data_IF_532780179568
#
_entry.id   IF_532780179568
#
_cell.length_a   1.000
_cell.length_b   1.000
_cell.length_c   1.000
_cell.angle_alpha   90.00
_cell.angle_beta   90.00
_cell.angle_gamma   90.00
#
_symmetry.space_group_name_H-M   'P 1'
#
loop_
_entity.id
_entity.type
_entity.pdbx_description
1 polymer ?
#
# COMPACT_ATOMS: atom_id res chain seq x y z
N UNK A 1 -9.18 -28.35 3.93
CA UNK A 1 -7.80 -28.61 3.62
C UNK A 1 -7.54 -29.75 3.07
N UNK A 2 -8.19 -30.30 2.01
CA UNK A 2 -7.52 -31.18 1.33
C UNK A 2 -7.61 -30.73 -0.59
N UNK A 3 -8.28 -28.93 -0.38
CA UNK A 3 -8.20 -28.25 -1.82
C UNK A 3 -7.22 -27.49 -2.14
N UNK A 4 -6.02 -27.35 -1.22
CA UNK A 4 -4.63 -26.57 -1.11
C UNK A 4 -3.91 -27.03 -1.61
N UNK A 5 -3.59 -28.45 -1.72
CA UNK A 5 -2.46 -29.43 -1.45
C UNK A 5 -2.81 -29.62 -2.87
N UNK A 6 -3.62 -30.19 -3.79
CA UNK A 6 -3.94 -30.28 -5.51
C UNK A 6 -3.56 -29.14 -6.20
N UNK A 7 -3.46 -27.82 -5.79
CA UNK A 7 -3.42 -26.76 -6.63
C UNK A 7 -2.09 -26.31 -6.72
N UNK A 8 -1.54 -26.64 -5.96
CA UNK A 8 0.12 -25.96 -5.81
C UNK A 8 1.19 -26.91 -6.71
N UNK A 9 0.99 -27.75 -7.70
CA UNK A 9 1.87 -28.25 -8.63
C UNK A 9 1.17 -27.51 -9.86
N UNK A 10 -0.16 -27.03 -10.39
CA UNK A 10 -0.73 -26.77 -11.24
C UNK A 10 -0.45 -25.34 -11.27
N UNK A 11 0.05 -24.31 -9.96
CA UNK A 11 0.31 -23.06 -10.12
C UNK A 11 2.11 -23.15 -10.09
N UNK A 12 2.97 -23.74 -9.73
CA UNK A 12 4.12 -23.53 -10.14
C UNK A 12 4.79 -24.28 -11.52
N UNK A 13 3.56 -24.68 -12.18
CA UNK A 13 4.14 -24.80 -13.57
C UNK A 13 4.04 -23.62 -14.28
N UNK A 14 3.23 -22.91 -14.03
CA UNK A 14 3.08 -21.23 -14.67
C UNK A 14 3.88 -20.45 -14.57
N UNK A 15 5.26 -20.81 -13.81
CA UNK A 15 6.61 -19.66 -13.62
C UNK A 15 7.97 -20.32 -14.19
N UNK A 16 7.70 -21.46 -15.01
CA UNK A 16 8.67 -22.21 -15.87
C UNK A 16 8.35 -21.81 -17.74
N UNK A 17 7.40 -20.88 -17.76
CA UNK A 17 7.11 -20.46 -19.09
C UNK A 17 7.80 -19.08 -19.31
N UNK A 18 8.00 -18.42 -18.52
CA UNK A 18 8.44 -16.58 -19.09
C UNK A 18 9.96 -17.11 -19.53
N UNK A 19 10.10 -17.47 -21.01
CA UNK A 19 11.49 -17.30 -21.56
C UNK A 19 11.44 -15.65 -21.75
N UNK A 20 13.04 -15.13 -22.68
CA UNK A 20 13.01 -13.82 -22.21
C UNK A 20 12.43 -13.29 -23.72
N UNK A 21 11.90 -13.52 -24.70
CA UNK A 21 11.00 -13.36 -25.68
C UNK A 21 9.59 -13.03 -25.13
N UNK A 22 9.25 -13.40 -24.00
CA UNK A 22 7.72 -13.31 -23.62
C UNK A 22 7.90 -11.76 -22.77
N UNK A 23 8.57 -11.70 -22.21
CA UNK A 23 9.51 -10.50 -20.76
C UNK A 23 9.32 -9.43 -22.25
N UNK A 24 9.72 -9.87 -22.92
CA UNK A 24 10.76 -8.66 -24.40
C UNK A 24 9.10 -8.26 -24.69
N UNK A 25 7.95 -9.28 -25.40
CA UNK A 25 6.27 -8.84 -25.79
C UNK A 25 5.83 -7.76 -24.76
N UNK A 26 5.74 -8.33 -23.28
CA UNK A 26 5.38 -7.87 -22.09
C UNK A 26 5.54 -6.44 -22.19
N UNK A 27 7.17 -6.21 -22.19
CA UNK A 27 7.18 -5.11 -22.86
C UNK A 27 6.98 -3.88 -23.29
N UNK A 28 6.55 -4.41 -24.27
CA UNK A 28 6.28 -4.00 -25.54
C UNK A 28 4.54 -3.46 -25.35
N UNK A 29 4.39 -4.15 -24.59
CA UNK A 29 2.71 -4.31 -24.32
C UNK A 29 2.38 -2.96 -23.40
N UNK A 30 3.43 -2.68 -22.70
CA UNK A 30 3.57 -1.35 -21.68
C UNK A 30 4.12 -0.15 -22.73
N UNK A 31 5.00 -0.41 -23.61
CA UNK A 31 4.93 0.81 -24.08
C UNK A 31 3.39 1.38 -24.98
N UNK A 32 2.85 0.65 -25.56
CA UNK A 32 1.77 0.94 -26.30
C UNK A 32 0.12 1.00 -25.42
N UNK A 33 0.65 1.73 -24.70
CA UNK A 33 -0.79 2.27 -23.54
C UNK A 33 -0.61 3.67 -23.42
N UNK A 34 -1.05 4.28 -24.39
CA UNK A 34 -1.07 5.78 -24.40
C UNK A 34 -1.49 6.49 -23.10
N UNK A 35 -1.15 6.23 -21.91
CA UNK A 35 -0.37 7.68 -21.04
C UNK A 35 0.12 8.39 -21.28
N UNK A 36 -0.55 9.56 -21.61
CA UNK A 36 -0.02 11.34 -22.31
C UNK A 36 0.87 11.77 -21.20
N UNK A 37 1.98 10.90 -20.59
CA UNK A 37 3.02 12.19 -20.03
C UNK A 37 4.20 12.26 -21.42
N UNK A 38 3.58 13.91 -21.98
CA UNK A 38 4.65 14.19 -22.91
C UNK A 38 5.81 14.94 -21.74
N UNK A 39 6.67 14.30 -21.48
CA UNK A 39 8.11 15.65 -21.21
C UNK A 39 9.10 14.60 -22.09
N UNK A 40 9.56 15.19 -23.43
CA UNK A 40 11.00 14.71 -23.75
C UNK A 40 11.96 15.08 -23.03
N UNK A 41 12.23 14.26 -22.13
CA UNK A 41 14.00 14.79 -21.52
C UNK A 41 15.06 14.16 -23.03
N UNK A 42 14.88 14.91 -23.32
CA UNK A 42 15.87 14.58 -24.64
C UNK A 42 17.75 14.47 -23.67
N UNK A 43 17.32 12.95 -23.21
CA UNK A 43 18.91 12.44 -22.94
C UNK A 43 20.03 11.91 -24.11
N UNK A 44 20.64 12.64 -24.11
CA UNK A 44 21.92 12.56 -25.52
C UNK A 44 22.38 10.88 -25.13
N UNK A 45 21.96 10.36 -26.49
CA UNK A 45 22.55 8.93 -26.63
C UNK A 45 23.79 8.36 -26.48
N UNK A 46 24.90 9.15 -25.77
CA UNK A 46 26.15 9.39 -24.95
C UNK A 46 26.15 8.77 -24.04
N UNK A 47 24.97 8.68 -23.02
CA UNK A 47 24.96 8.47 -21.60
C UNK A 47 24.31 6.98 -21.28
N UNK A 48 23.54 6.54 -22.42
CA UNK A 48 23.22 5.40 -22.62
C UNK A 48 24.29 4.09 -22.32
N UNK A 49 25.48 4.50 -23.24
CA UNK A 49 26.73 3.51 -23.30
C UNK A 49 27.18 3.56 -22.32
N UNK A 50 27.54 4.45 -21.46
CA UNK A 50 28.10 4.51 -20.17
C UNK A 50 27.26 3.48 -19.26
N UNK A 51 26.38 3.40 -19.08
CA UNK A 51 25.00 3.01 -18.05
C UNK A 51 25.18 1.20 -18.33
N UNK A 52 25.15 0.95 -19.48
CA UNK A 52 24.97 -0.67 -19.96
C UNK A 52 26.67 -1.21 -19.53
N UNK A 53 27.86 -0.19 -19.53
CA UNK A 53 29.19 -0.77 -19.30
C UNK A 53 29.07 -0.77 -17.68
N UNK A 54 28.54 -0.35 -16.83
CA UNK A 54 28.46 -0.51 -15.36
C UNK A 54 27.27 -1.18 -14.89
N UNK A 55 26.49 -1.38 -15.86
CA UNK A 55 25.40 -3.23 -15.12
C UNK A 55 26.57 -4.30 -15.49
N UNK A 56 27.22 -4.01 -16.60
CA UNK A 56 28.05 -5.18 -17.34
C UNK A 56 28.92 -5.25 -16.16
N UNK A 57 29.94 -4.72 -15.47
CA UNK A 57 30.80 -4.76 -14.83
C UNK A 57 30.17 -4.97 -13.14
N UNK A 58 28.90 -4.79 -12.87
CA UNK A 58 28.77 -5.24 -11.57
C UNK A 58 28.06 -6.68 -11.85
N UNK A 59 27.53 -7.17 -13.13
CA UNK A 59 27.21 -9.12 -13.52
C UNK A 59 28.88 -9.82 -13.01
N UNK A 60 29.75 -8.89 -14.09
CA UNK A 60 31.11 -9.53 -14.04
C UNK A 60 31.68 -9.66 -12.67
N UNK A 61 31.66 -8.75 -11.75
CA UNK A 61 31.99 -8.77 -10.15
C UNK A 61 31.83 -9.81 -9.08
N UNK A 62 31.63 -10.89 -9.72
CA UNK A 62 30.78 -12.23 -9.29
C UNK A 62 30.45 -12.30 -7.57
N UNK A 63 30.13 -11.09 -6.93
CA UNK A 63 29.30 -10.97 -5.89
C UNK A 63 28.12 -11.92 -5.71
N UNK A 64 27.57 -12.34 -6.63
CA UNK A 64 26.84 -13.95 -6.58
C UNK A 64 27.36 -14.89 -7.04
N UNK A 65 28.56 -15.14 -6.17
CA UNK A 65 28.94 -17.02 -6.34
C UNK A 65 27.89 -18.04 -6.07
N UNK A 66 27.05 -18.34 -6.86
CA UNK A 66 26.44 -19.46 -6.19
C UNK A 66 26.90 -20.65 -5.39
N UNK A 67 27.16 -20.87 -4.42
CA UNK A 67 27.52 -21.79 -4.05
C UNK A 67 26.47 -23.26 -4.29
N UNK A 68 27.58 -23.40 -4.98
CA UNK A 68 27.08 -25.14 -5.51
C UNK A 68 26.56 -26.24 -3.69
N UNK A 69 25.65 -26.31 -3.47
CA UNK A 69 25.55 -27.25 -2.79
C UNK A 69 26.34 -28.64 -2.48
N UNK A 70 27.14 -29.14 -1.95
CA UNK A 70 27.58 -30.65 -2.24
C UNK A 70 25.76 -31.67 -1.12
N UNK A 71 26.26 -32.46 -1.95
CA UNK A 71 25.37 -33.42 -1.55
C UNK A 71 25.36 -34.32 -0.37
N UNK A 72 24.61 -34.12 0.55
CA UNK A 72 24.92 -34.84 2.12
C UNK A 72 23.50 -36.09 1.83
N UNK A 73 24.03 -37.17 1.67
CA UNK A 73 24.23 -38.54 1.99
C UNK A 73 24.34 -38.93 3.03
N UNK A 74 23.27 -39.01 4.52
CA UNK A 74 23.04 -39.78 5.87
C UNK A 74 21.76 -40.01 5.99
N UNK A 75 20.82 -41.15 6.27
CA UNK A 75 19.90 -41.82 5.78
C UNK A 75 19.19 -41.87 7.33
N UNK A 76 19.91 -41.52 8.55
CA UNK A 76 19.09 -41.71 9.64
C UNK A 76 19.17 -40.20 10.75
N UNK A 77 18.82 -39.41 10.29
CA UNK A 77 18.59 -37.71 10.66
C UNK A 77 17.23 -37.23 10.23
N UNK A 78 16.11 -37.70 9.65
CA UNK A 78 15.59 -36.98 8.89
C UNK A 78 14.51 -36.41 9.88
N UNK A 79 14.30 -37.17 10.91
CA UNK A 79 13.37 -36.92 11.92
C UNK A 79 13.35 -35.25 12.76
N UNK A 80 14.55 -35.44 12.88
CA UNK A 80 14.73 -34.00 14.07
C UNK A 80 14.69 -33.04 13.07
N UNK A 81 15.40 -32.95 11.77
CA UNK A 81 15.28 -32.00 11.02
C UNK A 81 14.49 -31.36 10.71
N UNK A 82 12.94 -32.20 10.34
CA UNK A 82 11.46 -31.99 10.20
C UNK A 82 10.92 -31.57 11.76
N UNK A 83 11.25 -31.47 12.76
CA UNK A 83 11.01 -31.27 14.04
C UNK A 83 11.67 -29.69 14.38
N UNK A 84 12.81 -29.40 13.70
CA UNK A 84 13.14 -28.57 14.30
C UNK A 84 12.74 -27.27 12.86
N UNK A 85 12.45 -27.31 11.88
CA UNK A 85 11.95 -26.63 10.69
C UNK A 85 10.26 -26.60 11.26
N UNK A 86 9.20 -27.20 11.77
CA UNK A 86 8.25 -27.04 11.91
C UNK A 86 8.24 -26.02 13.17
N UNK A 87 9.12 -26.12 14.25
CA UNK A 87 9.50 -25.12 15.02
C UNK A 87 9.73 -23.69 14.67
N UNK A 88 10.79 -23.46 13.81
CA UNK A 88 10.77 -22.48 13.30
C UNK A 88 10.18 -21.71 12.64
N UNK A 89 8.92 -22.47 11.64
CA UNK A 89 7.78 -21.57 11.06
C UNK A 89 6.43 -21.42 12.02
N UNK A 90 6.42 -21.92 12.83
CA UNK A 90 5.80 -21.15 14.36
C UNK A 90 6.32 -20.02 14.82
N UNK A 91 7.31 -19.92 15.10
CA UNK A 91 8.14 -18.43 15.48
C UNK A 91 7.66 -17.36 14.71
N UNK A 92 7.00 -17.47 13.15
CA UNK A 92 7.41 -16.35 12.52
C UNK A 92 6.04 -15.17 12.50
N UNK A 93 4.91 -15.50 13.39
CA UNK A 93 3.49 -14.88 13.44
C UNK A 93 3.58 -13.92 14.36
N UNK A 94 4.84 -13.38 14.50
CA UNK A 94 4.69 -12.10 14.90
C UNK A 94 4.47 -11.15 13.63
N UNK A 95 2.93 -10.59 13.97
CA UNK A 95 2.09 -9.71 13.48
C UNK A 95 2.82 -8.02 13.77
N UNK A 96 3.48 -7.70 13.05
CA UNK A 96 4.29 -6.25 13.01
C UNK A 96 2.41 -5.70 13.38
N UNK A 97 2.50 -4.74 14.50
CA UNK A 97 1.13 -3.98 14.37
C UNK A 97 1.53 -2.65 13.77
N UNK A 98 1.66 -2.80 12.26
CA UNK A 98 1.26 -1.79 11.64
C UNK A 98 0.74 -0.15 11.78
N UNK A 99 0.87 0.15 12.70
CA UNK A 99 0.06 1.33 12.89
C UNK A 99 0.35 2.79 11.91
N UNK A 100 -0.94 3.57 12.46
CA UNK A 100 -0.73 5.11 11.46
C UNK A 100 0.62 5.48 12.41
N UNK A 101 0.74 6.75 11.96
CA UNK A 101 1.98 7.63 12.00
C UNK A 101 0.98 8.48 13.04
N UNK A 102 2.12 8.94 14.21
CA UNK A 102 1.40 9.34 15.69
C UNK A 102 1.75 11.03 15.24
N UNK A 103 2.81 11.71 14.29
CA UNK A 103 3.11 12.82 13.67
C UNK A 103 1.89 13.74 13.75
N UNK A 104 0.93 13.78 13.60
CA UNK A 104 -0.78 14.95 13.73
C UNK A 104 -1.57 14.34 14.23
N UNK A 105 -1.24 13.75 15.27
CA UNK A 105 -2.18 13.35 16.39
C UNK A 105 -2.67 14.77 17.31
N UNK A 106 -1.77 15.89 17.57
CA UNK A 106 -1.53 16.81 18.31
C UNK A 106 -2.28 18.15 17.25
N UNK A 107 -3.06 17.93 16.23
CA UNK A 107 -3.20 18.79 15.31
C UNK A 107 -4.63 19.47 15.96
N UNK A 108 -4.40 20.64 15.98
CA UNK A 108 -6.08 21.33 17.00
C UNK A 108 -7.23 21.08 16.17
N UNK A 109 -7.94 20.26 16.51
CA UNK A 109 -9.02 20.11 15.72
C UNK A 109 -10.18 21.12 15.46
N UNK A 110 -10.43 21.71 16.98
CA UNK A 110 -11.23 22.96 17.33
C UNK A 110 -11.00 23.77 16.63
N UNK A 111 -9.58 24.33 16.48
CA UNK A 111 -9.23 25.70 15.88
C UNK A 111 -9.84 25.56 14.00
N UNK A 112 -9.09 24.25 13.41
CA UNK A 112 -9.83 23.59 12.04
C UNK A 112 -11.28 24.02 12.32
N UNK A 113 -12.20 23.23 12.73
CA UNK A 113 -13.19 22.88 12.76
C UNK A 113 -14.09 24.88 12.86
N UNK A 114 -13.54 25.16 14.18
CA UNK A 114 -14.10 26.62 14.18
C UNK A 114 -14.05 27.37 12.90
N UNK A 115 -13.16 27.54 11.89
CA UNK A 115 -12.74 28.16 10.92
C UNK A 115 -12.84 27.74 9.89
N UNK A 116 -14.04 28.50 9.01
CA UNK A 116 -14.31 28.32 7.25
C UNK A 116 -13.10 28.07 6.54
N UNK A 117 -11.98 29.45 6.55
CA UNK A 117 -10.88 29.29 6.00
C UNK A 117 -10.45 28.20 5.98
N UNK A 118 -9.84 27.38 7.14
CA UNK A 118 -8.92 26.47 7.52
C UNK A 118 -9.52 24.79 6.98
N UNK A 119 -11.11 24.88 7.86
CA UNK A 119 -12.02 23.67 6.96
C UNK A 119 -12.10 23.29 5.31
N UNK A 120 -11.86 24.71 4.77
CA UNK A 120 -12.14 25.08 3.06
C UNK A 120 -10.76 24.31 2.53
N UNK A 121 -9.88 24.42 3.38
CA UNK A 121 -8.51 23.79 2.72
C UNK A 121 -8.52 22.50 2.37
N UNK A 122 -8.53 21.99 3.69
CA UNK A 122 -8.88 20.32 3.99
C UNK A 122 -9.82 19.83 3.41
N UNK A 123 -10.90 20.26 2.82
CA UNK A 123 -12.53 19.41 2.33
C UNK A 123 -11.72 20.01 0.58
N UNK A 124 -11.19 20.77 0.15
CA UNK A 124 -10.84 20.63 -0.95
C UNK A 124 -9.59 19.89 -1.67
N UNK A 125 -8.60 19.77 -0.36
CA UNK A 125 -7.86 18.81 -0.31
C UNK A 125 -8.32 17.56 -0.53
N UNK A 126 -9.58 16.90 0.30
CA UNK A 126 -9.60 15.47 0.21
C UNK A 126 -10.74 15.24 -0.63
N UNK A 127 -11.25 16.41 -1.46
CA UNK A 127 -11.67 16.39 -2.84
C UNK A 127 -10.73 15.97 -3.94
N UNK A 128 -9.68 16.57 -4.08
CA UNK A 128 -9.00 16.85 -5.66
C UNK A 128 -8.84 17.85 -6.17
N UNK A 129 -10.04 18.77 -5.14
CA UNK A 129 -10.06 20.01 -5.97
C UNK A 129 -8.49 20.97 -6.31
N UNK A 130 -7.82 20.91 -5.38
CA UNK A 130 -6.90 21.10 -5.14
C UNK A 130 -5.95 20.77 -4.17
N UNK A 131 -4.96 20.16 -5.12
CA UNK A 131 -4.34 19.03 -4.50
C UNK A 131 -2.33 20.10 -4.25
N UNK A 132 -2.23 20.46 -4.75
CA UNK A 132 -1.22 22.02 -4.68
C UNK A 132 -1.56 22.74 -3.23
N UNK A 133 -2.14 22.42 -2.74
CA UNK A 133 -3.11 23.58 -1.86
C UNK A 133 -2.86 22.20 -0.47
N UNK A 134 -3.04 21.28 -0.67
CA UNK A 134 -3.07 20.31 0.62
C UNK A 134 -1.87 20.53 1.78
N UNK A 135 -2.08 20.68 3.09
CA UNK A 135 -1.36 20.57 4.01
C UNK A 135 -0.61 19.40 3.90
N UNK A 136 0.59 19.27 4.78
CA UNK A 136 1.28 18.00 5.03
C UNK A 136 1.00 16.98 5.52
N UNK A 137 -0.55 16.81 6.79
CA UNK A 137 -1.49 15.97 7.34
C UNK A 137 -2.49 15.90 6.77
N UNK A 138 -2.91 16.98 5.73
CA UNK A 138 -4.35 16.53 5.08
C UNK A 138 -3.78 15.66 3.60
N UNK A 139 -2.72 15.66 3.16
CA UNK A 139 -2.16 14.84 2.30
C UNK A 139 -2.05 13.08 3.23
N UNK A 140 -1.21 13.51 4.40
CA UNK A 140 -1.09 11.77 5.16
C UNK A 140 -2.49 11.66 5.45
N UNK A 141 -3.57 12.39 5.46
CA UNK A 141 -4.86 11.80 5.92
C UNK A 141 -5.67 11.34 4.69
N UNK A 142 -5.63 12.01 3.50
CA UNK A 142 -6.13 11.63 2.35
C UNK A 142 -5.42 9.83 1.78
N UNK A 143 -4.49 10.07 2.27
CA UNK A 143 -4.19 8.98 1.74
C UNK A 143 -4.58 7.18 2.79
N UNK A 144 -4.73 7.55 3.81
CA UNK A 144 -5.03 7.08 4.99
C UNK A 144 -6.60 6.46 4.78
N UNK A 145 -7.26 7.27 4.79
CA UNK A 145 -8.85 7.21 4.47
C UNK A 145 -9.17 6.19 3.66
N UNK A 146 -8.97 6.03 2.75
CA UNK A 146 -9.52 4.68 1.66
C UNK A 146 -9.29 3.37 2.46
N UNK A 147 -8.08 2.95 3.34
CA UNK A 147 -7.48 1.65 3.95
C UNK A 147 -8.55 1.97 5.24
N UNK A 148 -8.16 3.04 5.95
CA UNK A 148 -9.09 2.87 7.34
C UNK A 148 -10.66 2.83 6.93
N UNK A 149 -11.16 3.21 6.13
CA UNK A 149 -12.35 2.78 6.06
C UNK A 149 -12.99 1.11 5.89
N UNK A 150 -12.21 0.71 4.62
CA UNK A 150 -12.03 -0.59 4.26
C UNK A 150 -11.28 -1.98 5.71
N UNK A 151 -10.65 -1.56 6.44
CA UNK A 151 -10.06 -2.02 7.65
C UNK A 151 -10.69 -1.63 9.35
N UNK A 152 -11.86 -0.99 8.88
CA UNK A 152 -12.33 -0.47 10.27
C UNK A 152 -11.20 0.13 11.48
N UNK A 153 -10.49 1.08 10.61
CA UNK A 153 -9.33 1.73 11.47
C UNK A 153 -8.85 0.43 12.15
N UNK A 154 -8.57 -0.26 11.58
CA UNK A 154 -7.77 -1.50 12.75
C UNK A 154 -5.93 -0.63 13.27
N UNK A 155 -5.42 0.17 12.19
CA UNK A 155 -4.40 0.74 12.35
C UNK A 155 -4.08 2.13 13.29
N UNK A 156 -5.58 2.72 13.38
CA UNK A 156 -5.59 4.03 14.38
C UNK A 156 -5.44 3.61 15.59
N UNK A 157 -5.19 4.78 16.23
CA UNK A 157 -4.81 4.95 17.41
C UNK A 157 -6.30 5.53 18.26
N UNK A 158 -6.29 5.86 19.88
CA UNK A 158 -7.84 6.09 20.04
C UNK A 158 -7.62 8.06 19.68
N UNK A 159 -6.84 8.56 19.63
CA UNK A 159 -6.77 9.85 19.35
C UNK A 159 -7.64 10.23 17.92
N UNK A 160 -7.03 9.25 17.21
CA UNK A 160 -7.59 9.51 15.71
C UNK A 160 -8.65 8.92 15.60
N UNK A 161 -9.26 7.61 15.94
CA UNK A 161 -10.51 7.12 16.41
C UNK A 161 -11.69 8.53 16.88
N UNK A 162 -11.46 8.96 18.43
CA UNK A 162 -11.88 10.33 18.65
C UNK A 162 -12.04 11.49 17.81
N UNK A 163 -10.99 12.10 16.75
CA UNK A 163 -10.72 13.14 16.30
C UNK A 163 -11.72 12.86 14.91
N UNK A 164 -11.84 11.52 14.38
CA UNK A 164 -12.29 10.99 13.54
C UNK A 164 -13.88 11.08 13.83
N UNK A 165 -14.43 10.68 14.62
CA UNK A 165 -15.78 10.79 15.17
C UNK A 165 -16.29 12.07 15.19
N UNK A 166 -15.37 12.92 15.72
CA UNK A 166 -15.68 14.55 16.13
C UNK A 166 -15.74 15.13 14.72
N UNK A 167 -14.97 15.42 13.99
CA UNK A 167 -14.73 15.83 12.86
C UNK A 167 -16.32 15.29 11.65
N UNK A 168 -16.67 14.17 11.90
CA UNK A 168 -17.84 13.23 10.81
C UNK A 168 -18.70 13.89 11.61
N UNK A 169 -18.99 14.02 13.01
CA UNK A 169 -20.12 14.59 13.78
C UNK A 169 -20.00 15.95 12.96
N UNK A 170 -18.95 16.84 12.80
CA UNK A 170 -19.45 18.25 12.76
C UNK A 170 -19.82 18.36 11.63
N UNK A 171 -18.96 17.71 10.17
CA UNK A 171 -19.27 17.70 8.78
C UNK A 171 -20.54 17.58 9.14
N UNK A 172 -21.33 16.73 9.30
CA UNK A 172 -22.78 16.16 9.04
C UNK A 172 -23.91 17.01 9.82
N UNK A 173 -23.46 17.98 10.65
CA UNK A 173 -24.27 18.82 11.57
C UNK A 173 -23.95 20.26 11.00
N UNK A 174 -22.71 21.16 10.46
CA UNK A 174 -22.81 22.15 10.00
C UNK A 174 -22.40 22.27 8.61
N UNK A 175 -22.25 21.08 7.98
CA UNK A 175 -21.79 21.09 6.51
C UNK A 175 -21.75 19.69 5.79
N UNK A 176 -23.46 20.34 5.85
CA UNK A 176 -24.00 18.19 5.12
C UNK A 176 -23.84 18.80 3.68
N UNK A 177 -23.34 19.63 3.19
CA UNK A 177 -22.77 19.32 1.54
C UNK A 177 -21.55 19.00 1.03
N UNK A 178 -20.80 19.60 2.11
CA UNK A 178 -18.89 18.85 2.21
C UNK A 178 -19.27 17.26 2.44
N UNK A 179 -20.22 17.05 3.77
CA UNK A 179 -20.10 16.42 4.01
C UNK A 179 -20.25 15.00 2.52
N UNK A 180 -21.92 15.26 2.12
CA UNK A 180 -22.18 14.59 1.08
C UNK A 180 -21.20 14.15 -0.02
N UNK A 181 -19.92 15.66 -0.52
CA UNK A 181 -19.04 15.03 -1.80
C UNK A 181 -17.95 14.14 -1.43
N UNK A 182 -17.72 14.42 -0.02
CA UNK A 182 -17.05 13.38 0.66
C UNK A 182 -17.37 12.34 0.59
N UNK A 183 -18.42 11.56 1.59
CA UNK A 183 -19.27 10.31 1.43
C UNK A 183 -19.73 9.53 -0.08
N UNK A 184 -19.44 10.78 -1.37
CA UNK A 184 -19.73 10.50 -2.73
C UNK A 184 -18.30 9.85 -3.16
N UNK A 185 -17.19 10.99 -2.69
CA UNK A 185 -15.78 10.49 -3.03
C UNK A 185 -15.59 8.77 -2.98
N UNK A 186 -15.61 8.83 -0.77
CA UNK A 186 -15.01 7.61 -0.42
C UNK A 186 -15.58 6.55 0.01
N UNK A 187 -16.77 6.36 0.11
CA UNK A 187 -17.96 5.73 0.49
C UNK A 187 -19.03 5.84 -0.63
N UNK A 188 -18.65 5.36 -1.75
CA UNK A 188 -20.02 5.70 -3.37
C UNK A 188 -21.20 4.55 -2.77
N UNK A 189 -20.63 3.12 -2.38
CA UNK A 189 -22.10 2.42 -1.40
C UNK A 189 -22.56 2.71 -0.56
N UNK A 190 -21.95 3.66 -0.03
CA UNK A 190 -22.66 4.02 1.19
C UNK A 190 -22.46 2.66 2.80
N UNK A 191 -22.41 1.88 2.70
CA UNK A 191 -21.54 1.22 3.73
C UNK A 191 -21.07 1.67 4.95
N UNK A 192 -19.62 2.53 4.86
CA UNK A 192 -19.37 3.16 5.96
C UNK A 192 -20.56 3.84 6.71
N UNK A 193 -21.17 4.69 5.87
CA UNK A 193 -21.77 6.05 6.65
C UNK A 193 -22.97 4.70 7.05
N UNK A 194 -23.58 4.03 6.49
CA UNK A 194 -24.65 2.97 7.41
C UNK A 194 -23.57 2.63 8.80
N UNK A 195 -22.43 1.62 8.96
CA UNK A 195 -21.41 1.05 10.16
C UNK A 195 -21.50 2.73 11.07
N UNK A 196 -20.75 3.98 10.63
CA UNK A 196 -20.85 5.03 11.42
C UNK A 196 -22.34 5.64 12.14
N UNK A 197 -23.18 5.12 11.75
CA UNK A 197 -24.67 5.48 11.92
C UNK A 197 -25.38 4.82 12.87
N UNK A 198 -24.94 3.26 13.33
CA UNK A 198 -25.01 2.21 13.93
C UNK A 198 -24.07 2.12 15.19
N UNK A 199 -22.65 3.04 15.50
CA UNK A 199 -21.82 2.93 16.42
C UNK A 199 -22.09 4.40 16.84
N UNK A 200 -22.55 5.27 16.74
CA UNK A 200 -23.26 6.43 16.89
C UNK A 200 -24.48 6.33 18.19
N UNK A 201 -25.04 5.05 18.26
CA UNK A 201 -26.43 5.09 18.73
C UNK A 201 -26.17 4.90 20.33
N UNK A 202 -24.85 4.54 20.94
CA UNK A 202 -24.46 3.84 22.14
C UNK A 202 -23.78 4.78 22.86
#
# INVERSE_FOLDING_TARGET
MYFIINLWPAMMEKRKQWNKESIIEAIKDVGDTKLGYTTAVNIPRATLMDYEKLLKAKSDSGIYKSRRLGSVHNHNNMKCVLSLCVLAVFLGLAQSDDKYTVKYDNVDLDEILNSDRLLNVYVKCLLDVKDDACTADGKELKGIIPEALTNDCAKCNDKQKEGAKKVINYLRENKPEEWKKLETKFDPDGVYGKKLKSNVKN
#
